data_IF_637608859510
#
_entry.id   IF_637608859510
#
_cell.length_a   1.000
_cell.length_b   1.000
_cell.length_c   1.000
_cell.angle_alpha   90.00
_cell.angle_beta   90.00
_cell.angle_gamma   90.00
#
_symmetry.space_group_name_H-M   'P 1'
#
loop_
_entity.id
_entity.type
_entity.pdbx_description
1 polymer ?
#
# COMPACT_ATOMS: atom_id res chain seq x y z
N UNK A 1 34.09 -3.61 13.57
CA UNK A 1 32.72 -3.14 13.18
C UNK A 1 31.88 -4.13 12.46
N UNK A 2 30.69 -4.70 13.45
CA UNK A 2 29.79 -5.34 12.87
C UNK A 2 29.33 -4.78 11.93
N UNK A 3 28.58 -4.64 10.58
CA UNK A 3 27.78 -4.47 9.92
C UNK A 3 26.34 -4.66 10.14
N UNK A 4 25.15 -4.52 10.98
CA UNK A 4 24.30 -5.34 10.93
C UNK A 4 23.55 -4.78 9.92
N UNK A 5 23.01 -5.77 9.17
CA UNK A 5 21.85 -5.61 8.24
C UNK A 5 20.44 -5.28 8.98
N UNK A 6 19.82 -4.21 8.64
CA UNK A 6 18.30 -3.93 9.21
C UNK A 6 17.44 -4.70 8.35
N UNK A 7 16.63 -5.81 8.88
CA UNK A 7 15.16 -6.39 8.31
C UNK A 7 14.48 -6.08 8.65
N UNK A 8 14.23 -4.76 9.46
CA UNK A 8 12.60 -4.05 10.16
C UNK A 8 12.46 -3.35 9.13
N UNK A 9 11.01 -3.24 8.47
CA UNK A 9 10.44 -2.50 8.30
C UNK A 9 10.14 -2.24 6.51
N UNK A 10 10.79 -3.25 5.76
CA UNK A 10 9.40 -3.47 4.23
C UNK A 10 10.18 -5.00 3.66
N UNK A 11 9.11 -5.04 3.06
CA UNK A 11 8.81 -6.34 2.15
C UNK A 11 9.93 -6.70 1.68
N UNK A 12 10.03 -7.92 1.07
CA UNK A 12 11.01 -7.95 0.12
C UNK A 12 10.51 -8.49 -1.41
N UNK A 13 11.12 -8.59 -2.69
CA UNK A 13 10.71 -8.56 -3.60
C UNK A 13 11.98 -9.33 -4.68
N UNK A 14 12.06 -10.62 -4.58
CA UNK A 14 12.93 -11.15 -5.45
C UNK A 14 12.68 -11.30 -7.44
N UNK A 15 13.55 -10.84 -7.90
CA UNK A 15 13.51 -10.75 -9.46
C UNK A 15 14.65 -11.94 -9.94
N UNK A 16 13.96 -13.17 -10.57
CA UNK A 16 14.38 -14.48 -10.80
C UNK A 16 14.88 -15.15 -9.38
N UNK A 17 13.20 -15.54 -8.71
CA UNK A 17 13.37 -16.10 -7.16
C UNK A 17 13.51 -17.51 -7.73
N UNK A 18 13.67 -18.55 -8.76
CA UNK A 18 13.65 -19.63 -8.61
C UNK A 18 15.54 -19.82 -9.05
N UNK A 19 16.34 -18.99 -9.14
CA UNK A 19 17.25 -19.05 -8.93
C UNK A 19 17.90 -19.75 -7.86
N UNK A 20 19.19 -20.58 -8.13
CA UNK A 20 19.81 -20.89 -7.18
C UNK A 20 20.15 -20.34 -5.66
N UNK A 21 20.45 -19.27 -5.80
CA UNK A 21 21.01 -18.57 -4.93
C UNK A 21 20.02 -17.92 -4.07
N UNK A 22 19.38 -17.14 -5.32
CA UNK A 22 17.76 -16.30 -5.27
C UNK A 22 16.99 -16.69 -4.11
N UNK A 23 16.89 -18.12 -4.42
CA UNK A 23 15.68 -18.90 -3.68
C UNK A 23 16.02 -19.55 -2.32
N UNK A 24 17.74 -19.57 -2.26
CA UNK A 24 18.16 -20.08 -0.71
C UNK A 24 17.83 -18.45 0.14
N UNK A 25 18.21 -17.30 -0.44
CA UNK A 25 17.72 -16.31 -0.05
C UNK A 25 16.47 -15.77 0.93
N UNK A 26 16.03 -16.29 0.09
CA UNK A 26 14.36 -15.70 -0.67
C UNK A 26 13.46 -16.60 0.89
N UNK A 27 13.77 -17.56 0.76
CA UNK A 27 13.55 -19.13 1.86
C UNK A 27 14.08 -18.77 3.15
N UNK A 28 15.29 -18.63 3.49
CA UNK A 28 15.91 -18.11 4.91
C UNK A 28 14.65 -16.57 5.38
N UNK A 29 14.86 -15.88 4.56
CA UNK A 29 13.73 -14.87 5.07
C UNK A 29 12.02 -15.03 5.13
N UNK A 30 11.46 -15.82 4.25
CA UNK A 30 10.37 -16.47 4.76
C UNK A 30 10.51 -17.65 5.96
N UNK A 31 11.63 -17.91 5.95
CA UNK A 31 11.19 -18.96 7.72
C UNK A 31 11.76 -17.58 8.79
N UNK A 32 12.08 -16.58 8.15
CA UNK A 32 12.08 -15.32 9.36
C UNK A 32 10.91 -14.90 9.11
N UNK A 33 10.13 -15.36 9.03
CA UNK A 33 8.25 -14.81 8.49
C UNK A 33 8.58 -13.43 8.20
N UNK A 34 9.51 -12.58 7.67
CA UNK A 34 9.64 -11.59 6.64
C UNK A 34 8.39 -12.11 5.43
N UNK A 35 8.34 -10.78 5.32
CA UNK A 35 7.25 -10.65 3.88
C UNK A 35 8.39 -10.68 2.76
N UNK A 36 7.69 -12.16 1.63
CA UNK A 36 8.72 -12.13 0.69
C UNK A 36 7.55 -12.06 0.01
N UNK A 37 8.24 -11.76 -1.64
CA UNK A 37 7.35 -11.75 -2.57
C UNK A 37 8.12 -12.06 -3.90
N UNK A 38 8.02 -12.99 -5.15
CA UNK A 38 8.97 -12.62 -6.24
C UNK A 38 8.40 -12.69 -7.47
N UNK A 39 9.02 -12.83 -8.67
CA UNK A 39 9.26 -13.05 -9.83
C UNK A 39 10.27 -13.71 -10.62
N UNK A 40 9.64 -14.58 -11.61
CA UNK A 40 10.73 -15.50 -12.67
C UNK A 40 9.66 -16.39 -13.57
N UNK A 41 9.97 -15.81 -14.74
CA UNK A 41 9.63 -16.55 -15.85
C UNK A 41 9.91 -18.46 -16.07
N UNK A 42 9.98 -18.56 -15.06
CA UNK A 42 10.32 -20.43 -14.94
C UNK A 42 10.39 -20.98 -13.93
N UNK A 43 8.76 -21.33 -13.98
CA UNK A 43 8.30 -22.45 -12.71
C UNK A 43 9.05 -23.64 -13.08
N UNK A 44 9.68 -23.89 -11.38
CA UNK A 44 10.20 -24.84 -11.27
C UNK A 44 9.88 -25.63 -10.08
N UNK A 45 10.04 -27.14 -9.20
CA UNK A 45 10.12 -27.45 -8.10
C UNK A 45 10.31 -26.53 -6.85
N UNK A 46 11.68 -25.43 -7.39
CA UNK A 46 12.37 -24.46 -6.16
C UNK A 46 11.33 -23.56 -5.70
N UNK A 47 10.85 -22.88 -7.29
CA UNK A 47 9.81 -21.94 -7.06
C UNK A 47 8.07 -22.01 -6.47
N UNK A 48 7.55 -23.58 -6.47
CA UNK A 48 7.01 -24.21 -5.93
C UNK A 48 6.81 -24.64 -4.46
N UNK A 49 8.60 -25.06 -4.02
CA UNK A 49 8.38 -25.05 -2.99
C UNK A 49 8.65 -23.44 -1.49
N UNK A 50 8.87 -22.93 -2.39
CA UNK A 50 8.83 -21.17 -1.90
C UNK A 50 7.36 -21.11 -1.67
N UNK A 51 6.60 -21.44 -2.52
CA UNK A 51 4.99 -21.14 -2.56
C UNK A 51 4.69 -21.93 -1.01
N UNK A 52 4.92 -23.35 -1.30
CA UNK A 52 4.49 -24.15 -0.10
C UNK A 52 5.48 -23.22 1.73
N UNK A 53 5.79 -22.39 1.72
CA UNK A 53 6.48 -21.21 2.36
C UNK A 53 5.40 -19.85 2.83
N UNK A 54 4.64 -20.02 2.49
CA UNK A 54 3.94 -18.85 1.87
C UNK A 54 4.57 -17.53 1.36
N UNK A 55 5.31 -18.07 0.19
CA UNK A 55 5.98 -16.24 -0.39
C UNK A 55 5.31 -16.79 -1.82
N UNK A 56 4.53 -15.53 -2.40
CA UNK A 56 3.70 -15.20 -3.25
C UNK A 56 4.99 -14.95 -4.48
N UNK A 57 4.94 -16.08 -5.65
CA UNK A 57 5.31 -16.07 -6.95
C UNK A 57 5.01 -15.90 -8.24
N UNK A 58 5.24 -14.77 -9.00
CA UNK A 58 4.77 -14.11 -10.23
C UNK A 58 5.29 -14.37 -11.95
N UNK A 59 4.90 -15.32 -12.67
CA UNK A 59 5.34 -16.18 -13.66
C UNK A 59 6.04 -14.72 -14.55
N UNK A 60 5.94 -13.81 -14.19
CA UNK A 60 6.40 -12.89 -15.04
C UNK A 60 6.86 -11.83 -14.35
N UNK A 61 7.70 -11.11 -15.43
CA UNK A 61 8.60 -9.62 -14.47
C UNK A 61 7.75 -8.59 -14.85
N UNK A 62 7.06 -8.13 -14.21
CA UNK A 62 6.65 -7.08 -14.72
C UNK A 62 6.47 -6.06 -13.31
N UNK A 63 6.32 -4.82 -13.34
CA UNK A 63 6.57 -3.32 -12.65
C UNK A 63 5.48 -3.38 -11.77
N UNK A 64 4.41 -3.91 -12.22
CA UNK A 64 3.41 -4.06 -11.18
C UNK A 64 3.12 -4.88 -9.88
N UNK A 65 3.81 -5.93 -10.03
CA UNK A 65 4.36 -7.00 -9.20
C UNK A 65 5.29 -6.33 -7.80
N UNK A 66 5.57 -5.33 -7.79
CA UNK A 66 6.61 -4.14 -6.75
C UNK A 66 5.10 -4.28 -5.81
N UNK A 67 3.83 -3.91 -6.03
CA UNK A 67 3.00 -3.04 -5.90
C UNK A 67 1.98 -3.94 -4.93
N UNK A 68 2.51 -5.72 -4.75
CA UNK A 68 1.91 -6.73 -4.13
C UNK A 68 1.22 -6.01 -2.56
N UNK A 69 2.93 -5.48 -2.11
CA UNK A 69 2.43 -5.31 -0.71
C UNK A 69 1.97 -3.91 -0.60
N UNK A 70 1.05 -3.45 -1.29
CA UNK A 70 0.81 -1.76 -1.32
C UNK A 70 -1.09 -2.42 -0.74
N UNK A 71 -1.53 -2.03 0.31
CA UNK A 71 -2.72 -1.33 0.71
C UNK A 71 -3.38 -0.99 -0.81
N UNK A 72 -4.79 -1.40 -0.95
CA UNK A 72 -5.35 -1.16 -1.96
C UNK A 72 -6.02 0.37 -2.02
N UNK A 73 -5.49 1.28 -2.46
CA UNK A 73 -6.76 2.28 -2.02
C UNK A 73 -7.42 2.68 -2.70
N UNK A 74 -8.61 2.04 -1.33
CA UNK A 74 -10.31 2.42 -1.86
C UNK A 74 -10.46 3.16 -2.14
N UNK A 75 -10.85 3.37 -3.65
CA UNK A 75 -11.49 4.69 -4.59
C UNK A 75 -12.49 4.65 -3.48
N UNK A 76 -12.41 5.79 -2.64
CA UNK A 76 -13.45 6.85 -2.16
C UNK A 76 -14.39 7.76 -3.41
N UNK A 77 -15.35 7.15 -4.39
CA UNK A 77 -15.36 8.17 -5.44
C UNK A 77 -16.33 8.79 -4.49
N UNK A 78 -15.67 10.17 -4.33
CA UNK A 78 -16.27 11.80 -4.29
C UNK A 78 -17.42 11.66 -5.06
N UNK A 79 -18.96 11.02 -4.21
CA UNK A 79 -20.23 12.35 -4.99
C UNK A 79 -19.88 13.68 -5.91
N UNK A 80 -19.79 14.02 -6.74
CA UNK A 80 -19.48 15.03 -6.93
C UNK A 80 -21.23 16.18 -6.62
N UNK A 81 -20.96 16.61 -5.70
CA UNK A 81 -21.73 17.68 -5.01
C UNK A 81 -21.89 18.91 -6.37
N UNK A 82 -22.97 19.27 -6.45
CA UNK A 82 -23.83 19.66 -7.49
C UNK A 82 -23.24 21.81 -7.42
N UNK A 83 -22.18 21.82 -8.42
CA UNK A 83 -21.87 23.41 -8.34
C UNK A 83 -22.95 24.03 -9.10
N UNK A 84 -23.52 25.04 -9.03
CA UNK A 84 -23.86 26.20 -9.61
C UNK A 84 -24.59 27.25 -8.45
N UNK A 85 -24.26 28.05 -8.23
CA UNK A 85 -25.59 29.20 -7.38
C UNK A 85 -26.14 30.38 -8.85
N UNK A 86 -26.85 30.32 -8.97
CA UNK A 86 -27.49 31.32 -10.22
C UNK A 86 -29.15 31.70 -9.92
N UNK A 87 -29.58 32.53 -8.99
CA UNK A 87 -30.56 33.94 -8.89
C UNK A 87 -31.86 33.80 -9.57
N UNK A 88 -32.73 34.07 -8.52
CA UNK A 88 -33.88 34.76 -8.64
C UNK A 88 -35.08 34.36 -9.27
N UNK A 89 -36.46 34.54 -8.26
CA UNK A 89 -37.10 34.82 -8.73
C UNK A 89 -38.40 34.35 -8.08
N UNK A 90 -39.37 35.17 -7.15
CA UNK A 90 -40.83 36.02 -6.04
C UNK A 90 -41.54 34.94 -6.08
N UNK A 91 -41.86 34.42 -5.07
CA UNK A 91 -43.35 33.88 -4.65
C UNK A 91 -43.78 32.92 -3.35
N UNK A 92 -44.69 34.11 -2.20
CA UNK A 92 -45.13 33.95 -1.43
C UNK A 92 -45.83 32.83 -0.96
N UNK A 93 -45.33 33.06 0.47
CA UNK A 93 -46.01 32.78 1.70
C UNK A 93 -46.42 30.94 1.92
N UNK A 94 -45.91 30.59 3.44
CA UNK A 94 -46.49 30.10 4.90
C UNK A 94 -45.72 29.33 5.46
N UNK A 95 -45.67 29.84 7.21
CA UNK A 95 -45.69 28.96 8.25
C UNK A 95 -44.58 27.72 8.40
N UNK A 96 -43.32 28.18 9.30
CA UNK A 96 -43.47 27.67 10.99
C UNK A 96 -42.88 26.48 10.94
N UNK A 97 -41.65 26.70 11.95
CA UNK A 97 -41.48 27.09 13.78
C UNK A 97 -39.55 27.04 13.31
N UNK A 98 -39.38 28.00 14.33
CA UNK A 98 -38.04 27.67 15.19
C UNK A 98 -37.69 26.43 15.55
N UNK A 99 -36.49 26.16 15.57
CA UNK A 99 -35.80 25.84 17.13
C UNK A 99 -33.94 25.38 16.41
N UNK A 100 -33.50 26.64 17.16
CA UNK A 100 -32.14 26.78 17.00
C UNK A 100 -31.49 25.89 18.29
N UNK A 101 -30.63 25.06 17.91
CA UNK A 101 -29.51 24.43 18.78
C UNK A 101 -28.05 24.77 18.72
N UNK A 102 -27.69 25.10 20.27
CA UNK A 102 -26.63 26.28 20.73
C UNK A 102 -25.25 25.38 20.25
N UNK A 103 -24.16 26.45 20.26
CA UNK A 103 -22.79 26.05 20.14
C UNK A 103 -22.43 25.28 21.43
N UNK A 104 -21.45 24.67 21.88
CA UNK A 104 -19.80 24.53 22.49
C UNK A 104 -19.03 24.44 21.90
N UNK A 105 -18.35 25.11 21.65
CA UNK A 105 -16.62 25.16 21.43
C UNK A 105 -16.10 24.28 22.08
N UNK A 106 -15.37 23.38 21.67
CA UNK A 106 -13.87 23.13 22.53
C UNK A 106 -12.42 23.53 21.68
N UNK A 107 -11.88 23.50 22.65
CA UNK A 107 -10.81 24.45 22.60
C UNK A 107 -9.73 24.21 21.69
N UNK A 108 -8.88 25.27 20.75
CA UNK A 108 -7.71 24.97 19.81
C UNK A 108 -6.60 24.95 20.85
N UNK A 109 -5.97 23.88 20.76
CA UNK A 109 -4.50 23.38 20.84
C UNK A 109 -4.03 22.15 20.43
N UNK A 110 -3.38 22.11 19.27
CA UNK A 110 -2.15 21.19 19.36
C UNK A 110 -1.64 21.35 17.70
N UNK A 111 0.09 21.15 17.82
CA UNK A 111 0.33 21.61 16.92
C UNK A 111 0.55 21.11 15.32
N UNK A 112 0.53 21.27 14.04
CA UNK A 112 0.70 20.94 13.08
C UNK A 112 1.43 19.53 12.84
N UNK A 113 0.24 18.87 12.41
CA UNK A 113 0.39 17.81 11.85
C UNK A 113 0.81 18.01 10.37
N UNK A 114 2.49 18.19 10.15
CA UNK A 114 2.69 17.72 8.61
C UNK A 114 1.90 16.77 8.19
N UNK A 115 1.43 17.01 7.27
CA UNK A 115 0.69 16.04 6.15
C UNK A 115 1.78 15.31 5.78
N UNK A 116 2.02 14.12 6.57
CA UNK A 116 2.74 12.85 5.98
C UNK A 116 1.89 12.27 4.66
N UNK A 117 2.40 12.83 3.85
CA UNK A 117 2.36 11.77 2.61
C UNK A 117 2.65 10.25 2.50
N UNK A 118 1.18 9.82 2.34
CA UNK A 118 1.46 7.86 2.87
C UNK A 118 2.21 7.46 1.58
N UNK A 119 3.21 8.03 1.31
CA UNK A 119 4.06 6.91 0.52
C UNK A 119 3.85 5.94 0.38
N UNK A 120 3.41 4.80 -0.25
CA UNK A 120 3.28 3.66 -0.10
C UNK A 120 4.63 3.52 -0.92
N UNK A 121 5.12 2.41 0.40
CA UNK A 121 6.66 1.94 0.44
C UNK A 121 6.67 0.83 -0.36
N UNK A 122 7.36 1.04 -1.57
CA UNK A 122 7.41 -0.21 -2.14
C UNK A 122 8.92 -1.27 -1.53
N UNK A 123 8.45 -2.18 -1.94
CA UNK A 123 9.29 -3.85 -1.61
C UNK A 123 10.78 -3.21 -1.65
N UNK A 124 12.08 -3.85 -0.95
CA UNK A 124 13.40 -3.86 -1.23
C UNK A 124 13.63 -4.95 -2.52
N UNK A 125 13.78 -4.88 -3.47
CA UNK A 125 13.90 -4.99 -4.24
C UNK A 125 15.77 -6.31 -4.10
N UNK A 126 15.61 -7.06 -4.78
CA UNK A 126 16.56 -8.35 -4.79
C UNK A 126 16.64 -8.76 -5.89
N UNK A 127 17.82 -8.97 -6.68
CA UNK A 127 18.62 -9.32 -7.59
C UNK A 127 19.89 -9.70 -8.17
N UNK A 128 19.69 -10.68 -8.61
CA UNK A 128 21.10 -11.11 -9.30
C UNK A 128 21.61 -10.39 -10.02
N UNK A 129 22.78 -10.31 -10.52
CA UNK A 129 23.38 -9.51 -11.71
C UNK A 129 24.29 -10.73 -12.43
N UNK A 130 24.23 -11.62 -11.73
CA UNK A 130 25.00 -12.76 -12.70
C UNK A 130 24.37 -13.53 -13.93
N UNK A 131 24.64 -13.22 -15.23
CA UNK A 131 23.99 -13.98 -16.60
C UNK A 131 24.39 -15.44 -16.30
#
# INVERSE_FOLDING_TARGET
>A
MLNSVDFSGRPFHFIGIGGIGMSALAYILAKRKLPVSGSDICLNHITQRLQEQNVHVFWHQDAANLRFFQPSERLVSREALPQGTGRNGNGHRANGTEQQYKVDSLPIDSPRADLARSHATLPQVICSTAI
#
